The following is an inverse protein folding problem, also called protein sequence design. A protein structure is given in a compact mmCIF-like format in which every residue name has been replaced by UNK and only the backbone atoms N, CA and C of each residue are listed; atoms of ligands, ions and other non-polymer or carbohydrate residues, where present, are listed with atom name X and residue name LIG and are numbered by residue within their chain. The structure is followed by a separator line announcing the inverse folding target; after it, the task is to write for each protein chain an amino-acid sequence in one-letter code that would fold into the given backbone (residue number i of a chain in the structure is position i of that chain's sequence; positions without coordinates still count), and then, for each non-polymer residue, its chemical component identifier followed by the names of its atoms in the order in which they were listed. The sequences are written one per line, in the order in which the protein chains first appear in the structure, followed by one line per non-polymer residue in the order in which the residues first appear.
data_IF_498775861774
#
_entry.id   IF_498775861774
#
_cell.length_a   1.000
_cell.length_b   1.000
_cell.length_c   1.000
_cell.angle_alpha   90.00
_cell.angle_beta   90.00
_cell.angle_gamma   90.00
#
_symmetry.space_group_name_H-M   'P 1'
#
loop_
_entity.id
_entity.type
_entity.pdbx_description
1 polymer ?
#
# COMPACT_ATOMS: atom_id res chain seq x y z
N UNK A 1 -16.64 -9.89 -1.03
CA UNK A 1 -15.95 -10.35 -1.49
C UNK A 1 -14.96 -10.95 -0.45
N UNK A 2 -13.87 -11.80 -0.74
CA UNK A 2 -13.05 -11.93 -0.10
C UNK A 2 -11.93 -11.38 -0.51
N UNK A 3 -10.52 -11.00 0.42
CA UNK A 3 -9.16 -10.35 -0.28
C UNK A 3 -8.87 -11.59 -1.25
N UNK A 4 -8.84 -12.87 -1.45
CA UNK A 4 -8.65 -14.00 -2.36
C UNK A 4 -9.51 -13.69 -3.73
N UNK A 5 -10.37 -13.26 -3.72
CA UNK A 5 -11.24 -12.91 -4.57
C UNK A 5 -10.74 -11.87 -5.17
N UNK A 6 -10.44 -10.69 -4.34
CA UNK A 6 -10.03 -9.41 -4.88
C UNK A 6 -8.66 -9.82 -5.72
N UNK A 7 -7.45 -10.83 -4.69
CA UNK A 7 -6.30 -10.46 -5.33
C UNK A 7 -6.07 -11.18 -6.77
N UNK A 8 -6.64 -12.41 -6.62
CA UNK A 8 -6.85 -12.75 -8.25
C UNK A 8 -7.65 -12.04 -9.45
N UNK A 9 -8.63 -11.22 -9.04
CA UNK A 9 -8.89 -10.51 -10.32
C UNK A 9 -7.60 -9.51 -10.46
N UNK A 10 -6.71 -9.05 -9.58
CA UNK A 10 -6.00 -7.75 -9.90
C UNK A 10 -4.42 -8.58 -10.46
N UNK A 11 -4.05 -9.70 -9.96
CA UNK A 11 -3.00 -10.34 -10.35
C UNK A 11 -2.72 -10.66 -12.03
N UNK A 12 -4.20 -10.77 -12.38
CA UNK A 12 -4.37 -10.88 -13.89
C UNK A 12 -3.42 -9.67 -14.59
N UNK A 13 -3.63 -8.98 -14.00
CA UNK A 13 -3.23 -7.30 -14.84
C UNK A 13 -2.36 -6.40 -14.40
N UNK A 14 -2.11 -6.16 -13.00
CA UNK A 14 -1.48 -5.76 -12.21
C UNK A 14 -0.59 -6.62 -11.01
N UNK A 15 0.16 -7.11 -11.60
CA UNK A 15 0.89 -8.20 -9.96
C UNK A 15 1.40 -7.60 -8.97
N UNK A 16 2.37 -6.62 -9.31
CA UNK A 16 2.78 -5.59 -8.18
C UNK A 16 1.65 -4.88 -7.50
N UNK A 17 0.51 -3.92 -8.01
CA UNK A 17 -0.79 -3.84 -7.26
C UNK A 17 -1.14 -5.12 -6.52
N UNK A 18 -1.16 -6.09 -7.51
CA UNK A 18 -2.26 -7.28 -6.12
C UNK A 18 -1.52 -7.82 -4.92
N UNK A 19 0.09 -7.55 -5.39
CA UNK A 19 1.01 -7.85 -3.74
C UNK A 19 1.15 -6.76 -2.71
N UNK A 20 1.07 -5.86 -2.84
CA UNK A 20 0.77 -4.07 -2.36
C UNK A 20 -0.54 -4.73 -1.29
N UNK A 21 -1.84 -4.40 -2.79
CA UNK A 21 -3.56 -4.66 -1.88
C UNK A 21 -3.48 -5.90 -1.06
N UNK A 22 -2.62 -7.19 -1.06
CA UNK A 22 -2.65 -7.89 -0.46
C UNK A 22 -1.92 -7.97 0.90
N UNK A 23 -0.95 -7.30 0.81
CA UNK A 23 -0.31 -7.61 2.21
C UNK A 23 -0.58 -6.12 2.76
N UNK A 24 -0.97 -5.03 2.46
CA UNK A 24 -1.71 -4.06 3.22
C UNK A 24 -3.04 -4.73 3.57
N UNK A 25 -3.77 -5.18 3.44
CA UNK A 25 -5.48 -6.02 3.67
C UNK A 25 -4.39 -6.70 4.76
N UNK A 26 -3.39 -7.68 4.50
CA UNK A 26 -3.32 -8.42 5.68
C UNK A 26 -2.77 -7.78 6.84
N UNK A 27 -2.05 -6.76 6.60
CA UNK A 27 -1.79 -6.00 8.07
C UNK A 27 -2.68 -5.24 8.60
N UNK A 28 -3.74 -5.00 7.75
CA UNK A 28 -4.59 -4.10 8.35
C UNK A 28 -5.42 -5.19 9.20
N UNK A 29 -5.89 -5.92 8.57
CA UNK A 29 -6.86 -6.76 9.65
C UNK A 29 -6.43 -7.95 10.55
N UNK A 30 -5.35 -7.92 10.54
CA UNK A 30 -4.65 -8.20 11.69
C UNK A 30 -5.29 -7.97 12.86
N UNK A 31 -5.94 -8.81 14.17
CA UNK A 31 -6.76 -8.15 15.20
C UNK A 31 -5.65 -7.47 16.23
N UNK A 32 -4.24 -7.90 15.91
CA UNK A 32 -3.19 -7.50 16.46
C UNK A 32 -1.77 -6.88 15.83
N UNK A 33 -1.89 -6.40 15.41
CA UNK A 33 -1.11 -5.58 14.42
C UNK A 33 -0.24 -5.18 14.92
N UNK A 34 1.28 -5.11 14.29
CA UNK A 34 2.21 -4.77 14.70
C UNK A 34 2.23 -2.90 14.74
N UNK A 35 2.85 -2.06 15.42
CA UNK A 35 3.06 -0.48 15.41
C UNK A 35 3.33 -0.20 13.88
N UNK A 36 4.22 -1.04 12.94
CA UNK A 36 4.68 -0.60 12.04
C UNK A 36 4.52 -2.05 10.86
N UNK A 37 4.19 -1.75 9.42
CA UNK A 37 4.16 -2.72 8.68
C UNK A 37 5.63 -3.48 9.14
N UNK A 38 5.97 -4.53 8.33
CA UNK A 38 7.02 -5.73 8.26
C UNK A 38 7.73 -4.97 6.91
N UNK A 39 8.64 -4.70 6.84
CA UNK A 39 10.23 -5.11 5.59
C UNK A 39 9.43 -5.60 4.31
N UNK A 40 9.21 -6.36 4.38
CA UNK A 40 7.94 -6.77 3.57
C UNK A 40 6.74 -6.05 2.51
N UNK A 41 6.23 -5.87 3.66
CA UNK A 41 4.84 -5.28 3.44
C UNK A 41 4.86 -3.75 3.16
N UNK A 42 6.45 -2.96 3.30
CA UNK A 42 6.22 -1.64 2.49
C UNK A 42 6.82 -1.91 1.51
N UNK A 43 7.86 -3.10 1.46
CA UNK A 43 8.52 -2.86 0.05
C UNK A 43 7.66 -3.81 -0.83
N UNK A 44 6.60 -4.36 -0.83
CA UNK A 44 5.39 -4.66 -1.76
C UNK A 44 5.06 -3.12 -2.14
N UNK A 45 4.82 -2.42 -0.95
CA UNK A 45 4.40 -1.08 -1.21
C UNK A 45 5.41 -0.18 -2.60
N UNK A 46 6.58 -0.34 -1.84
CA UNK A 46 7.59 0.41 -2.89
C UNK A 46 7.57 -0.12 -4.18
N UNK A 47 7.63 -1.54 -4.55
CA UNK A 47 7.76 -2.29 -5.29
C UNK A 47 6.60 -1.08 -6.68
N UNK A 48 5.90 -0.93 -6.17
CA UNK A 48 4.31 -0.78 -6.89
C UNK A 48 4.30 0.74 -6.87
N UNK A 49 5.06 1.79 -6.12
CA UNK A 49 4.96 2.87 -5.81
C UNK A 49 6.10 3.14 -7.02
N UNK A 50 7.59 2.28 -7.46
CA UNK A 50 8.24 2.68 -8.24
C UNK A 50 7.90 2.38 -9.59
N UNK A 51 7.23 1.48 -9.95
CA UNK A 51 6.31 0.33 -11.40
C UNK A 51 5.64 1.51 -11.62
N UNK A 52 4.82 2.41 -10.89
CA UNK A 52 4.02 3.20 -11.75
C UNK A 52 4.68 4.86 -11.32
N UNK A 53 5.84 4.60 -11.59
CA UNK A 53 6.82 5.95 -11.54
C UNK A 53 6.34 7.20 -10.56
N UNK A 54 5.67 7.13 -9.66
CA UNK A 54 5.89 7.89 -8.56
C UNK A 54 6.76 8.30 -7.71
N UNK A 55 8.18 7.67 -7.71
CA UNK A 55 8.89 8.09 -7.50
C UNK A 55 10.14 9.16 -7.90
N UNK A 56 9.48 9.68 -9.08
CA UNK A 56 9.84 10.27 -10.68
C UNK A 56 11.88 10.04 -10.79
N UNK A 57 12.59 11.09 -10.22
CA UNK A 57 14.01 11.02 -10.00
C UNK A 57 14.87 10.37 -9.03
N UNK A 58 14.06 9.95 -8.34
CA UNK A 58 13.93 8.66 -7.16
C UNK A 58 14.17 9.14 -5.93
N UNK A 59 14.28 10.74 -6.04
CA UNK A 59 14.24 11.95 -4.58
C UNK A 59 13.69 11.55 -3.59
N UNK A 60 13.22 11.40 -2.42
CA UNK A 60 12.11 11.74 -1.81
C UNK A 60 11.81 13.17 -1.11
N UNK A 61 12.33 14.20 -2.36
CA UNK A 61 11.73 15.80 -2.72
C UNK A 61 10.00 15.25 -2.04
N UNK A 62 9.38 16.75 -1.79
CA UNK A 62 8.13 17.27 -1.18
C UNK A 62 7.45 16.63 -2.40
N UNK A 63 7.23 16.73 -3.75
CA UNK A 63 6.99 16.98 -4.68
C UNK A 63 6.40 15.11 -5.15
N UNK A 64 7.55 14.52 -4.98
CA UNK A 64 8.20 12.91 -4.99
C UNK A 64 6.98 11.84 -4.06
N UNK A 65 6.96 12.88 -2.52
CA UNK A 65 6.20 11.84 -1.70
C UNK A 65 5.05 12.03 -1.62
N UNK A 66 4.51 13.60 -2.37
CA UNK A 66 2.94 13.66 -2.98
C UNK A 66 2.56 12.60 -3.99
N UNK A 67 3.37 12.38 -4.57
CA UNK A 67 3.20 11.31 -6.05
C UNK A 67 2.68 10.22 -5.46
N UNK A 68 4.21 9.88 -4.76
CA UNK A 68 3.73 8.72 -3.82
C UNK A 68 2.77 8.29 -3.38
N UNK A 69 1.99 9.76 -2.27
CA UNK A 69 0.71 9.56 -1.42
C UNK A 69 -0.52 9.76 -2.24
N UNK A 70 -0.32 9.61 -3.78
CA UNK A 70 -1.57 10.34 -4.30
C UNK A 70 -1.84 8.41 -4.91
N UNK A 71 -0.58 7.82 -5.95
CA UNK A 71 -0.43 6.72 -6.15
C UNK A 71 -1.10 5.95 -5.15
N UNK A 72 -0.83 5.95 -3.99
CA UNK A 72 -0.99 4.59 -2.73
C UNK A 72 -2.63 4.92 -2.62
N UNK A 73 -3.38 5.83 -3.12
CA UNK A 73 -4.98 5.73 -2.85
C UNK A 73 -5.04 4.99 -3.99
N UNK A 74 -4.45 4.53 -5.06
CA UNK A 74 -4.57 2.88 -5.95
C UNK A 74 -5.10 1.53 -4.57
N UNK A 75 -4.10 1.48 -4.07
CA UNK A 75 -4.36 0.47 -2.90
C UNK A 75 -5.68 0.47 -2.35
N UNK A 76 -5.77 2.22 -1.75
CA UNK A 76 -7.01 2.37 -0.79
C UNK A 76 -8.62 2.35 -1.25
N UNK A 77 -8.41 2.33 -2.61
CA UNK A 77 -9.61 2.01 -3.39
C UNK A 77 -9.61 0.80 -3.71
N UNK A 78 -8.77 -0.18 -3.99
CA UNK A 78 -8.85 -1.24 -4.42
C UNK A 78 -9.37 -2.07 -2.88
N UNK A 79 -8.88 -1.86 -1.64
CA UNK A 79 -9.17 -2.56 -0.35
C UNK A 79 -10.47 -1.72 0.19
N UNK A 80 -10.74 -0.67 -0.44
CA UNK A 80 -12.85 -0.52 -0.28
C UNK A 80 -13.42 -1.84 -0.05
N UNK A 81 -13.22 -2.98 -0.84
CA UNK A 81 -13.75 -3.88 -1.41
C UNK A 81 -13.71 -4.87 -0.24
N UNK A 82 -12.68 -4.49 0.61
CA UNK A 82 -12.55 -5.58 1.88
C UNK A 82 -12.13 -5.33 2.96
N UNK A 83 -12.23 -4.02 3.16
CA UNK A 83 -11.95 -3.67 4.56
C UNK A 83 -13.16 -2.69 5.43
N UNK A 84 -13.27 -2.72 6.24
CA UNK A 84 -14.16 -1.59 6.69
C UNK A 84 -14.04 -0.12 6.99
N UNK A 85 -14.85 0.75 7.16
CA UNK A 85 -13.67 2.13 7.15
C UNK A 85 -12.78 2.55 8.39
N UNK A 86 -12.88 1.91 9.41
CA UNK A 86 -11.77 2.14 10.70
C UNK A 86 -10.44 1.75 10.11
N UNK A 87 -10.80 0.97 9.42
CA UNK A 87 -9.57 -0.07 8.57
C UNK A 87 -9.02 0.54 7.77
N UNK A 88 -9.59 1.28 6.77
CA UNK A 88 -9.27 2.37 5.45
C UNK A 88 -8.66 3.26 6.26
N UNK A 89 -9.39 4.13 7.38
CA UNK A 89 -8.56 5.46 7.71
C UNK A 89 -7.67 4.70 8.29
N UNK A 90 -7.02 3.58 8.64
CA UNK A 90 -5.39 3.36 9.03
C UNK A 90 -4.81 2.59 7.92
N UNK A 91 -5.27 1.75 7.13
CA UNK A 91 -4.21 1.90 5.94
C UNK A 91 -3.78 3.71 4.99
N UNK A 92 -5.18 4.24 5.46
CA UNK A 92 -4.00 5.82 4.92
C UNK A 92 -3.19 6.17 5.21
N UNK A 93 -3.51 6.36 6.95
CA UNK A 93 -2.15 6.82 7.28
C UNK A 93 -1.12 5.85 7.31
N UNK A 94 -1.11 4.62 7.24
CA UNK A 94 0.16 3.82 6.98
C UNK A 94 0.55 3.95 5.41
N UNK A 95 0.12 4.37 4.72
CA UNK A 95 0.24 4.52 3.39
C UNK A 95 1.15 6.15 2.89
N UNK A 96 0.41 6.66 4.15
CA UNK A 96 0.68 8.42 3.84
C UNK A 96 2.43 8.37 4.35
N UNK A 97 2.41 7.68 5.81
CA UNK A 97 3.92 7.47 5.95
C UNK A 97 5.11 6.82 5.39
N UNK A 98 4.30 5.40 4.41
CA UNK A 98 5.24 4.68 3.40
C UNK A 98 5.37 5.30 2.05
N UNK A 99 4.86 6.43 1.64
CA UNK A 99 4.62 7.40 0.46
C UNK A 99 6.11 8.89 1.18
N UNK A 100 6.04 8.96 2.24
CA UNK A 100 6.95 9.76 2.45
C UNK A 100 8.42 9.64 3.21
N UNK A 101 8.39 7.70 3.20
CA UNK A 101 9.49 7.38 4.45
C UNK A 101 9.34 6.09 3.94
N UNK A 102 10.95 6.08 2.51
CA UNK A 102 10.43 4.62 1.94
C UNK A 102 11.39 3.63 3.04
N UNK A 103 11.58 3.73 3.84
CA UNK A 103 12.22 2.76 5.10
C UNK A 103 11.23 2.53 6.29
N UNK A 104 10.30 3.37 6.34
CA UNK A 104 9.52 2.80 6.85
C UNK A 104 8.77 1.53 7.24
N UNK A 105 9.94 1.10 8.44
CA UNK A 105 10.13 0.07 9.01
C UNK A 105 11.14 0.18 10.26
N UNK A 106 10.70 -0.68 11.37
CA UNK A 106 11.46 -0.59 12.36
C UNK A 106 12.72 -1.59 12.49
#
# INVERSE_FOLDING_TARGET
MTKDELVNRLLKREPLLANAVSNMVDYISDHYPAAYPSHEQTEAVNAYLHSVFADGDGTMSERNCEHRRIASQIITINAIRVLDSSQLDRLQRVLDHIAYDREYYM
#
